data_IF_741321698778
#
_entry.id   IF_741321698778
#
_cell.length_a   1.000
_cell.length_b   1.000
_cell.length_c   1.000
_cell.angle_alpha   90.00
_cell.angle_beta   90.00
_cell.angle_gamma   90.00
#
_symmetry.space_group_name_H-M   'P 1'
#
loop_
_entity.id
_entity.type
_entity.pdbx_description
1 polymer ?
#
# COMPACT_ATOMS: atom_id res chain seq x y z
N UNK A 1 -1.17 40.69 -49.10
CA UNK A 1 -0.11 39.62 -48.69
C UNK A 1 -0.50 39.54 -47.30
N UNK A 2 -0.53 38.25 -46.80
CA UNK A 2 -1.21 37.47 -45.70
C UNK A 2 -0.20 37.38 -44.13
N UNK A 3 -0.58 38.43 -43.24
CA UNK A 3 -0.22 38.48 -42.43
C UNK A 3 -0.90 37.17 -40.64
N UNK A 4 -1.03 35.97 -41.49
CA UNK A 4 -1.51 34.86 -41.02
C UNK A 4 0.33 34.54 -40.43
N UNK A 5 0.50 34.87 -40.85
CA UNK A 5 2.53 34.47 -40.31
C UNK A 5 3.22 34.93 -38.65
N UNK A 6 2.94 36.32 -38.59
CA UNK A 6 2.93 36.81 -37.27
C UNK A 6 2.42 36.30 -36.46
N UNK A 7 0.57 35.90 -36.68
CA UNK A 7 0.05 35.49 -35.81
C UNK A 7 0.42 34.11 -35.06
N UNK A 8 1.00 33.78 -35.95
CA UNK A 8 1.50 32.05 -35.44
C UNK A 8 2.75 32.20 -34.43
N UNK A 9 3.29 32.98 -34.45
CA UNK A 9 4.82 33.25 -33.45
C UNK A 9 4.06 33.40 -32.14
N UNK A 10 3.01 34.32 -31.54
CA UNK A 10 2.89 35.67 -30.94
C UNK A 10 2.09 34.70 -29.63
N UNK A 11 1.41 33.98 -29.81
CA UNK A 11 0.65 32.77 -29.09
C UNK A 11 1.33 31.62 -28.60
N UNK A 12 2.51 31.93 -27.92
CA UNK A 12 3.47 30.72 -26.97
C UNK A 12 3.46 31.36 -26.01
N UNK A 13 2.28 31.27 -24.93
CA UNK A 13 1.82 31.63 -23.77
C UNK A 13 2.88 30.71 -22.96
N UNK A 14 3.97 31.55 -22.87
CA UNK A 14 4.68 31.26 -21.53
C UNK A 14 4.67 30.80 -20.55
N UNK A 15 3.58 29.95 -19.74
CA UNK A 15 3.31 29.95 -18.52
C UNK A 15 4.16 28.32 -17.72
N UNK A 16 5.57 28.90 -17.61
CA UNK A 16 6.41 28.55 -16.63
C UNK A 16 7.24 29.78 -16.06
N UNK A 17 6.60 30.34 -15.43
CA UNK A 17 7.12 31.48 -13.98
C UNK A 17 6.52 30.81 -12.57
N UNK A 18 7.96 30.37 -12.20
CA UNK A 18 7.20 29.64 -10.63
C UNK A 18 6.85 31.10 -9.76
N UNK A 19 5.82 31.29 -9.62
CA UNK A 19 5.60 32.25 -8.46
C UNK A 19 5.52 31.83 -7.13
N UNK A 20 6.73 32.07 -6.95
CA UNK A 20 6.77 32.27 -4.91
C UNK A 20 5.90 33.26 -4.52
N UNK A 21 4.69 32.68 -3.93
CA UNK A 21 3.58 34.11 -3.42
C UNK A 21 3.82 33.74 -2.22
N UNK A 22 4.29 34.32 -1.40
CA UNK A 22 4.27 34.43 0.26
C UNK A 22 3.15 35.20 0.44
N UNK A 23 1.55 35.19 1.23
CA UNK A 23 0.84 35.44 2.08
C UNK A 23 -0.32 36.43 1.13
N UNK A 24 -1.10 35.43 0.96
CA UNK A 24 -2.52 36.09 0.00
C UNK A 24 -3.65 35.01 0.74
N UNK A 25 -4.05 35.59 1.77
CA UNK A 25 -5.59 35.42 2.23
C UNK A 25 -6.90 35.30 1.21
N UNK A 26 -6.68 33.97 1.46
CA UNK A 26 -8.10 33.48 0.55
C UNK A 26 -8.85 32.63 0.84
N UNK A 27 -10.07 32.89 1.21
CA UNK A 27 -11.10 31.92 1.73
C UNK A 27 -11.79 31.66 0.42
N UNK A 28 -11.24 30.00 0.32
CA UNK A 28 -11.75 29.14 -0.66
C UNK A 28 -10.89 28.13 -1.15
N UNK A 29 -9.52 27.66 -0.71
CA UNK A 29 -9.22 26.36 -1.22
C UNK A 29 -8.90 25.33 0.24
N UNK A 30 -9.62 24.94 1.16
CA UNK A 30 -9.45 23.72 2.04
C UNK A 30 -8.83 22.78 0.86
N UNK A 31 -6.96 22.40 1.11
CA UNK A 31 -6.38 21.47 0.94
C UNK A 31 -5.10 22.14 0.15
N UNK A 32 -3.94 21.94 0.64
CA UNK A 32 -2.62 22.43 -0.05
C UNK A 32 -2.20 21.03 -0.76
N UNK A 33 -1.06 20.79 -1.11
CA UNK A 33 -0.42 19.60 -1.77
C UNK A 33 -1.14 18.71 -1.24
N UNK A 34 -1.57 17.43 -2.03
CA UNK A 34 -1.81 15.80 -1.51
C UNK A 34 -0.53 15.75 -0.82
N UNK A 35 -0.37 15.26 0.40
CA UNK A 35 0.23 14.45 1.23
C UNK A 35 -0.18 13.26 2.07
N UNK A 36 0.40 12.24 1.68
CA UNK A 36 0.15 10.58 1.80
C UNK A 36 -0.38 10.75 3.43
N UNK A 37 0.30 11.11 4.48
CA UNK A 37 -0.12 10.88 5.80
C UNK A 37 -1.52 11.36 5.96
N UNK A 38 -1.91 12.23 5.34
CA UNK A 38 -3.88 12.16 4.98
C UNK A 38 -4.47 10.99 4.82
N UNK A 39 -3.99 10.22 4.24
CA UNK A 39 -4.69 9.09 3.81
C UNK A 39 -4.89 8.28 5.05
N UNK A 40 -3.97 8.51 6.25
CA UNK A 40 -3.82 7.16 7.31
C UNK A 40 -5.18 7.38 8.55
N UNK A 41 -5.64 6.57 8.48
CA UNK A 41 -7.35 6.75 9.42
C UNK A 41 -8.04 5.96 9.04
N UNK A 42 -9.51 5.59 10.31
CA UNK A 42 -10.05 4.80 9.77
C UNK A 42 -11.69 5.58 9.35
N UNK A 43 -12.13 4.84 8.12
CA UNK A 43 -13.16 5.19 6.94
C UNK A 43 -14.28 4.58 7.75
N UNK A 44 -15.27 4.92 8.09
CA UNK A 44 -16.56 4.76 7.65
C UNK A 44 -17.21 4.24 6.42
N UNK A 45 -17.58 3.43 6.19
CA UNK A 45 -17.60 2.16 4.59
C UNK A 45 -19.02 2.49 4.48
N UNK A 46 -19.51 2.65 3.33
CA UNK A 46 -20.89 1.87 2.53
C UNK A 46 -20.57 1.31 1.49
N UNK A 47 -21.22 0.34 1.19
CA UNK A 47 -21.25 -0.83 0.34
C UNK A 47 -22.61 -1.06 0.27
N UNK A 48 -23.60 -0.86 -0.50
CA UNK A 48 -24.97 -1.18 -0.70
C UNK A 48 -25.26 -2.50 -0.91
N UNK A 49 -24.21 -3.67 -1.79
CA UNK A 49 -24.49 -4.80 -2.03
C UNK A 49 -24.04 -5.19 -0.87
N UNK A 50 -23.18 -5.33 0.53
CA UNK A 50 -23.22 -6.16 1.79
C UNK A 50 -23.88 -5.74 2.50
N UNK A 51 -24.86 -4.34 2.51
CA UNK A 51 -25.66 -4.21 3.75
C UNK A 51 -27.05 -5.26 3.04
N UNK A 52 -27.21 -5.72 1.78
CA UNK A 52 -28.35 -6.50 1.18
C UNK A 52 -28.06 -7.94 1.79
N UNK A 53 -26.84 -8.53 1.92
CA UNK A 53 -25.97 -9.42 2.57
C UNK A 53 -26.33 -9.62 4.18
N UNK A 54 -26.59 -8.58 5.36
CA UNK A 54 -26.89 -8.62 6.44
C UNK A 54 -27.80 -8.26 6.90
N UNK A 55 -28.82 -7.53 6.10
CA UNK A 55 -30.58 -7.55 6.35
C UNK A 55 -30.99 -8.77 6.50
N UNK A 56 -30.73 -9.69 5.68
CA UNK A 56 -31.15 -11.15 5.55
C UNK A 56 -31.10 -12.16 6.91
N UNK A 57 -30.23 -12.11 7.45
CA UNK A 57 -29.67 -12.80 8.60
C UNK A 57 -30.31 -12.08 10.52
N UNK A 58 -31.46 -10.91 9.94
CA UNK A 58 -31.12 -10.31 11.55
C UNK A 58 -32.80 -10.36 11.67
N UNK A 59 -33.53 -11.52 12.39
CA UNK A 59 -34.71 -10.91 13.18
C UNK A 59 -34.49 -10.07 14.01
N UNK A 60 -35.66 -9.75 14.72
CA UNK A 60 -35.62 -8.62 15.28
C UNK A 60 -35.47 -8.21 16.41
N UNK A 61 -33.98 -8.63 16.87
CA UNK A 61 -32.90 -8.68 17.78
C UNK A 61 -31.72 -7.54 18.01
N UNK A 62 -31.94 -6.45 18.20
CA UNK A 62 -30.75 -5.46 18.28
C UNK A 62 -29.38 -5.71 18.29
N UNK A 63 -28.52 -6.75 18.17
CA UNK A 63 -27.08 -6.74 18.23
C UNK A 63 -26.30 -5.86 17.08
N UNK A 64 -25.59 -4.90 18.34
CA UNK A 64 -24.79 -4.31 17.47
C UNK A 64 -24.28 -4.79 16.38
N UNK A 65 -24.45 -4.61 15.16
CA UNK A 65 -24.30 -5.17 14.29
C UNK A 65 -22.69 -4.48 13.83
N UNK A 66 -21.69 -4.68 13.86
CA UNK A 66 -19.98 -3.81 13.69
C UNK A 66 -20.47 -2.89 12.28
N UNK A 67 -20.20 -1.73 12.34
CA UNK A 67 -20.44 -1.04 10.99
C UNK A 67 -19.18 -1.55 10.19
N UNK A 68 -19.11 -1.15 8.63
CA UNK A 68 -18.46 -1.04 8.07
C UNK A 68 -17.15 -0.26 7.71
N UNK A 69 -16.10 -0.96 7.95
CA UNK A 69 -14.73 -0.02 7.93
C UNK A 69 -13.61 -0.37 7.41
N UNK A 70 -12.83 1.16 6.67
CA UNK A 70 -11.67 0.81 5.91
C UNK A 70 -10.96 1.37 7.13
N UNK A 71 -9.44 0.72 7.41
CA UNK A 71 -8.86 1.24 7.98
C UNK A 71 -6.91 1.36 6.97
N UNK A 72 -6.50 2.27 7.18
CA UNK A 72 -5.14 2.44 6.21
C UNK A 72 -4.06 2.91 7.17
N UNK A 73 -3.46 1.86 7.47
CA UNK A 73 -2.42 1.78 8.56
C UNK A 73 -1.28 2.42 8.64
N UNK A 74 -0.54 2.33 7.31
CA UNK A 74 0.86 2.69 6.32
C UNK A 74 0.97 2.31 5.77
N UNK A 75 2.65 3.18 5.27
CA UNK A 75 2.97 2.86 3.51
C UNK A 75 3.82 1.48 3.74
N UNK A 76 3.50 0.68 2.12
CA UNK A 76 4.83 -0.45 2.35
C UNK A 76 5.88 -0.13 2.56
N UNK A 77 6.97 -0.95 2.39
CA UNK A 77 8.46 -0.98 3.11
C UNK A 77 8.91 0.42 2.62
N UNK A 78 8.89 -0.18 0.91
CA UNK A 78 9.37 0.58 -0.20
C UNK A 78 8.44 2.08 -0.35
N UNK A 79 7.59 2.07 0.28
CA UNK A 79 7.17 3.65 0.47
C UNK A 79 6.19 3.87 -1.09
N UNK A 80 5.80 2.80 -1.61
CA UNK A 80 5.41 2.84 -3.18
C UNK A 80 3.58 2.60 -3.31
N UNK A 81 3.16 1.82 -1.64
CA UNK A 81 2.06 1.85 -1.61
C UNK A 81 1.27 2.10 0.02
N UNK A 82 0.11 2.13 0.03
CA UNK A 82 -0.60 2.06 1.47
C UNK A 82 -0.97 0.47 1.47
N UNK A 83 -0.90 0.45 3.23
CA UNK A 83 -1.21 -1.07 3.68
C UNK A 83 -2.82 -0.91 4.22
N UNK A 84 -3.72 -1.47 4.45
CA UNK A 84 -4.76 -1.18 5.18
C UNK A 84 -5.54 -2.30 5.54
N UNK A 85 -7.02 -2.20 5.82
CA UNK A 85 -7.98 -3.44 6.30
C UNK A 85 -9.41 -3.39 5.89
N UNK A 86 -10.28 -3.78 5.17
CA UNK A 86 -11.38 -3.62 5.07
C UNK A 86 -12.55 -4.72 5.45
N UNK A 87 -13.09 -3.93 6.59
CA UNK A 87 -14.41 -5.11 7.33
C UNK A 87 -15.34 -4.77 6.48
N UNK A 88 -16.11 -5.73 5.95
CA UNK A 88 -17.71 -5.13 5.78
C UNK A 88 -18.34 -7.10 6.33
N UNK A 89 -19.04 -6.31 7.77
CA UNK A 89 -19.30 -7.28 8.36
C UNK A 89 -20.66 -8.05 8.00
N UNK A 90 -20.01 -9.63 8.52
CA UNK A 90 -20.64 -10.84 8.13
C UNK A 90 -20.76 -11.11 5.97
N UNK A 91 -19.77 -10.58 5.60
CA UNK A 91 -19.52 -10.58 4.06
C UNK A 91 -18.01 -10.73 3.77
N UNK A 92 -17.32 -9.63 4.23
CA UNK A 92 -15.96 -9.99 3.91
C UNK A 92 -15.04 -9.36 5.14
N UNK A 93 -13.82 -9.83 5.16
CA UNK A 93 -12.80 -9.62 6.11
C UNK A 93 -11.31 -9.51 4.93
N UNK A 94 -11.08 -8.61 5.02
CA UNK A 94 -9.91 -8.48 4.07
C UNK A 94 -9.02 -7.22 4.29
N UNK A 95 -7.18 -7.86 3.91
CA UNK A 95 -6.29 -7.25 3.90
C UNK A 95 -6.15 -6.19 2.23
N UNK A 96 -5.67 -5.06 2.33
CA UNK A 96 -5.85 -4.25 1.76
C UNK A 96 -4.53 -3.53 1.29
N UNK A 97 -3.89 -3.70 -0.30
CA UNK A 97 -2.79 -2.89 -0.74
C UNK A 97 -3.27 -2.55 -1.71
N UNK A 98 -3.31 -0.43 -1.34
CA UNK A 98 -3.54 0.66 -2.47
C UNK A 98 -2.08 1.18 -3.15
N UNK A 99 -2.04 1.40 -4.25
CA UNK A 99 -1.34 2.66 -4.94
C UNK A 99 -2.26 3.28 -5.88
N UNK A 100 -0.88 4.41 -6.29
CA UNK A 100 -1.30 5.59 -7.39
C UNK A 100 -1.32 4.32 -9.04
N UNK A 101 -0.73 3.45 -8.90
CA UNK A 101 -0.72 2.91 -10.11
C UNK A 101 -0.54 1.39 -10.46
N UNK A 102 -1.17 1.20 -11.42
CA UNK A 102 -1.62 -0.54 -11.89
C UNK A 102 -0.19 -0.84 -11.33
N UNK A 103 0.46 -0.82 -12.72
CA UNK A 103 1.95 -1.34 -12.51
C UNK A 103 2.59 -1.57 -11.48
N UNK A 104 2.29 -0.53 -10.42
CA UNK A 104 3.06 -0.72 -9.19
C UNK A 104 2.24 -1.86 -7.97
N UNK A 105 0.51 -1.58 -8.12
CA UNK A 105 -0.11 -2.48 -7.23
C UNK A 105 0.53 -3.78 -7.89
N UNK A 106 0.40 -4.52 -9.05
CA UNK A 106 0.62 -5.73 -9.48
C UNK A 106 2.24 -6.24 -9.19
N UNK A 107 3.19 -5.30 -9.29
CA UNK A 107 4.85 -5.51 -8.44
C UNK A 107 4.56 -5.83 -6.54
N UNK A 108 3.85 -4.70 -6.51
CA UNK A 108 3.78 -5.47 -4.90
C UNK A 108 3.33 -6.29 -4.00
N UNK A 109 1.87 -6.52 -5.01
CA UNK A 109 1.01 -7.90 -4.49
C UNK A 109 2.39 -8.69 -4.74
N UNK A 110 2.62 -9.13 -5.73
CA UNK A 110 4.21 -10.33 -6.29
C UNK A 110 4.86 -10.50 -4.92
N UNK A 111 5.41 -9.44 -4.73
CA UNK A 111 6.63 -9.15 -3.73
C UNK A 111 5.92 -9.68 -2.23
N UNK A 112 4.35 -9.15 -2.10
CA UNK A 112 3.88 -9.70 -0.74
C UNK A 112 3.63 -11.52 -0.22
N UNK A 113 3.41 -11.74 -1.72
CA UNK A 113 2.85 -13.26 -1.97
C UNK A 113 4.58 -13.98 -1.94
N UNK A 114 5.25 -13.71 -2.51
CA UNK A 114 6.52 -14.22 -2.71
C UNK A 114 7.31 -13.94 -0.83
N UNK A 115 7.23 -13.87 -0.05
CA UNK A 115 7.50 -13.19 1.27
C UNK A 115 6.41 -14.14 1.53
N UNK A 116 5.58 -14.15 2.08
CA UNK A 116 4.98 -15.34 2.21
C UNK A 116 5.05 -16.80 1.99
N UNK A 117 5.46 -16.76 0.59
CA UNK A 117 5.73 -18.62 0.05
C UNK A 117 7.63 -18.29 0.96
N UNK A 118 8.40 -17.26 1.07
CA UNK A 118 9.55 -17.99 2.06
C UNK A 118 9.62 -18.08 3.43
N UNK A 119 8.74 -17.49 3.79
CA UNK A 119 8.39 -18.03 5.50
C UNK A 119 8.24 -19.44 5.79
N UNK A 120 7.27 -20.08 4.55
CA UNK A 120 6.95 -21.33 4.78
C UNK A 120 7.76 -22.04 5.09
N UNK A 121 9.00 -22.10 3.65
CA UNK A 121 9.64 -23.24 3.52
C UNK A 121 10.81 -23.19 4.48
N UNK A 122 11.01 -21.92 5.18
CA UNK A 122 11.66 -22.05 6.23
C UNK A 122 11.92 -23.01 7.72
N UNK A 123 10.28 -23.09 7.71
CA UNK A 123 10.10 -24.10 8.88
C UNK A 123 10.13 -25.71 8.80
N UNK A 124 10.60 -26.10 7.36
CA UNK A 124 11.39 -27.82 7.45
C UNK A 124 12.15 -28.10 7.33
N UNK A 125 13.28 -27.24 7.20
CA UNK A 125 14.69 -28.05 7.36
C UNK A 125 15.65 -27.44 8.71
N UNK A 126 15.06 -28.27 9.51
CA UNK A 126 16.04 -27.94 10.90
C UNK A 126 16.11 -29.64 11.92
N UNK A 127 16.46 -30.62 11.29
CA UNK A 127 16.71 -31.68 11.46
C UNK A 127 17.39 -32.71 10.92
N UNK A 128 19.03 -32.60 10.86
CA UNK A 128 19.87 -33.65 10.75
C UNK A 128 21.47 -33.00 11.04
N UNK A 129 21.77 -33.22 12.60
CA UNK A 129 23.06 -32.99 12.79
C UNK A 129 24.26 -34.07 12.68
N UNK A 130 25.01 -33.70 11.93
CA UNK A 130 26.80 -34.56 12.23
C UNK A 130 27.52 -35.44 11.18
N UNK A 131 28.39 -34.85 10.87
CA UNK A 131 30.23 -35.35 10.86
C UNK A 131 30.37 -36.69 10.05
N UNK A 132 31.48 -36.64 9.08
CA UNK A 132 32.37 -37.46 9.52
C UNK A 132 33.93 -36.33 8.38
N UNK A 133 34.94 -36.23 9.29
CA UNK A 133 35.94 -35.80 8.79
C UNK A 133 37.12 -36.97 7.73
N UNK A 134 38.14 -36.25 7.19
CA UNK A 134 39.31 -36.30 7.21
C UNK A 134 39.68 -36.80 5.55
N UNK A 135 40.78 -36.16 4.98
CA UNK A 135 41.91 -36.24 4.29
C UNK A 135 42.25 -35.71 3.36
N UNK A 136 43.07 -34.71 3.74
CA UNK A 136 45.00 -34.56 3.78
C UNK A 136 45.11 -34.60 2.03
N UNK A 137 45.72 -33.51 1.36
CA UNK A 137 47.16 -33.74 0.53
C UNK A 137 47.66 -32.05 0.25
N UNK A 138 48.79 -32.00 0.52
CA UNK A 138 49.34 -30.59 0.25
C UNK A 138 50.42 -30.61 -0.77
N UNK A 139 50.18 -29.48 -0.92
CA UNK A 139 51.50 -28.90 -1.79
C UNK A 139 52.07 -27.58 -1.97
N UNK A 140 52.73 -27.21 -1.14
CA UNK A 140 53.80 -26.26 -1.16
C UNK A 140 54.55 -25.83 -1.97
N UNK A 141 54.61 -24.37 -2.66
CA UNK A 141 55.63 -24.23 -3.32
C UNK A 141 55.48 -22.20 -2.96
N UNK A 142 56.75 -21.82 -1.90
CA UNK A 142 56.77 -20.70 -1.85
C UNK A 142 58.44 -19.97 -2.90
N UNK A 143 58.04 -18.89 -3.07
CA UNK A 143 59.22 -18.15 -3.36
C UNK A 143 58.91 -16.48 -3.66
N UNK A 144 58.86 -15.69 -2.22
CA UNK A 144 59.69 -14.52 -1.55
C UNK A 144 59.96 -13.58 -2.62
N UNK A 145 59.88 -12.46 -1.70
CA UNK A 145 60.58 -11.16 -1.86
C UNK A 145 60.16 -9.91 -2.69
N UNK A 146 60.47 -8.39 -2.80
CA UNK A 146 60.42 -7.74 -1.29
C UNK A 146 60.33 -6.30 -1.97
N UNK A 147 59.66 -5.83 -1.06
CA UNK A 147 59.39 -4.43 -0.33
C UNK A 147 59.17 -3.29 -1.77
N UNK A 148 58.40 -2.32 -1.42
CA UNK A 148 58.79 -0.88 -1.72
C UNK A 148 57.62 0.15 -1.20
N UNK A 149 57.58 0.88 -0.64
CA UNK A 149 56.71 1.74 0.36
C UNK A 149 55.89 2.43 -0.57
N UNK A 150 54.46 2.49 -0.26
CA UNK A 150 53.71 3.86 -0.63
C UNK A 150 52.58 3.57 0.17
N UNK A 151 53.02 4.81 1.68
CA UNK A 151 51.45 5.44 2.58
C UNK A 151 50.64 6.18 1.59
N UNK A 152 49.07 5.27 1.44
CA UNK A 152 48.24 6.02 1.38
C UNK A 152 47.34 5.79 2.63
N UNK A 153 46.99 6.18 3.59
CA UNK A 153 45.94 6.35 4.65
C UNK A 153 44.59 6.75 3.92
N UNK A 154 44.02 6.37 3.57
CA UNK A 154 42.45 7.11 3.36
C UNK A 154 41.93 6.04 4.40
N UNK A 155 41.67 6.06 5.36
CA UNK A 155 40.95 6.34 6.83
C UNK A 155 39.36 5.93 5.90
N UNK A 156 39.06 5.00 6.54
CA UNK A 156 37.84 4.65 6.32
C UNK A 156 37.18 5.63 7.56
N UNK A 157 36.66 6.13 6.94
CA UNK A 157 35.33 7.07 8.18
C UNK A 157 34.35 6.43 7.60
N UNK A 158 33.60 5.37 7.70
CA UNK A 158 32.62 4.96 8.48
C UNK A 158 32.34 5.66 9.56
N UNK A 159 31.32 7.00 8.98
CA UNK A 159 30.61 7.54 9.54
C UNK A 159 29.31 7.26 10.04
N UNK A 160 29.55 6.58 11.82
CA UNK A 160 28.71 6.16 12.07
C UNK A 160 27.56 7.72 12.22
N UNK A 161 26.94 7.72 11.01
CA UNK A 161 25.76 8.65 11.25
C UNK A 161 24.73 8.23 12.39
N UNK A 162 24.40 8.49 13.33
CA UNK A 162 23.26 7.74 14.05
C UNK A 162 22.30 7.19 13.51
N UNK A 163 22.18 6.46 13.60
CA UNK A 163 20.65 5.55 12.78
C UNK A 163 19.76 5.91 13.07
N UNK A 164 19.49 6.78 14.04
CA UNK A 164 18.09 7.52 13.73
C UNK A 164 17.87 8.73 12.31
N UNK A 165 19.17 9.65 12.48
CA UNK A 165 19.14 10.50 11.15
C UNK A 165 18.45 9.28 9.40
N UNK A 166 19.65 8.18 9.24
CA UNK A 166 19.51 7.56 8.60
C UNK A 166 18.49 6.74 8.25
N UNK A 167 17.31 6.41 9.51
CA UNK A 167 16.07 6.25 10.09
C UNK A 167 14.94 6.96 8.86
N UNK A 168 15.54 8.35 9.39
CA UNK A 168 14.67 9.36 8.98
C UNK A 168 14.77 9.95 7.44
N UNK A 169 15.61 9.80 7.14
CA UNK A 169 16.02 10.55 5.71
C UNK A 169 15.63 8.59 4.89
N UNK A 170 15.59 7.66 4.97
CA UNK A 170 14.99 6.65 4.69
C UNK A 170 13.00 6.83 4.35
N UNK A 171 12.77 7.32 5.49
CA UNK A 171 11.11 7.79 5.68
C UNK A 171 10.94 8.87 5.02
N UNK A 172 11.62 9.81 5.40
CA UNK A 172 11.32 11.23 4.34
C UNK A 172 11.33 10.59 2.54
N UNK A 173 12.41 9.61 2.48
CA UNK A 173 12.35 9.35 0.89
C UNK A 173 11.13 8.45 -0.02
N UNK A 174 10.49 7.56 1.55
CA UNK A 174 9.42 6.87 1.28
C UNK A 174 8.28 7.59 0.85
N UNK A 175 7.65 8.84 1.59
CA UNK A 175 6.89 9.67 1.50
C UNK A 175 7.12 10.55 0.17
N UNK A 176 8.38 10.98 0.32
CA UNK A 176 8.79 11.56 -1.34
C UNK A 176 8.25 11.08 -2.47
N UNK A 177 8.50 9.54 -2.81
CA UNK A 177 8.22 8.61 -4.16
C UNK A 177 6.67 8.36 -3.98
N UNK A 178 6.08 8.66 -3.31
CA UNK A 178 4.21 8.94 -3.17
C UNK A 178 3.96 9.94 -3.89
N UNK A 179 4.47 11.21 -3.10
CA UNK A 179 3.84 12.65 -3.49
C UNK A 179 4.22 13.12 -5.15
N UNK A 180 5.04 12.43 -5.39
CA UNK A 180 5.55 12.95 -7.02
C UNK A 180 3.94 12.91 -7.99
N UNK A 181 3.19 12.36 -7.19
CA UNK A 181 2.01 11.82 -7.85
C UNK A 181 0.91 13.35 -7.37
N UNK A 182 0.85 14.37 -7.75
CA UNK A 182 -0.47 15.26 -6.96
C UNK A 182 -1.26 15.30 -7.61
N UNK A 183 -2.22 13.96 -7.73
CA UNK A 183 -3.71 14.29 -8.41
C UNK A 183 -4.59 15.50 -7.59
N UNK A 184 -5.56 16.37 -8.79
CA UNK A 184 -6.30 16.93 -8.06
C UNK A 184 -7.74 16.36 -7.42
N UNK A 185 -7.44 15.02 -7.71
CA UNK A 185 -8.19 14.26 -6.66
C UNK A 185 -7.44 12.79 -6.85
N UNK A 186 -6.96 12.15 -5.58
CA UNK A 186 -6.04 11.18 -5.03
C UNK A 186 -6.68 9.96 -5.69
N UNK A 187 -6.18 8.84 -6.60
CA UNK A 187 -6.56 7.64 -7.17
C UNK A 187 -5.90 6.80 -7.27
N UNK A 188 -6.67 5.81 -6.33
CA UNK A 188 -6.01 5.04 -5.66
C UNK A 188 -6.20 3.27 -6.37
N UNK A 189 -5.63 2.55 -7.29
CA UNK A 189 -6.02 0.94 -7.35
C UNK A 189 -6.24 0.12 -6.10
N UNK A 190 -6.90 -0.68 -6.12
CA UNK A 190 -6.61 -1.61 -4.53
C UNK A 190 -6.53 -2.80 -5.23
N UNK A 191 -5.85 -3.95 -4.61
CA UNK A 191 -6.23 -5.30 -4.63
C UNK A 191 -6.25 -6.00 -2.98
N UNK A 192 -7.32 -6.44 -2.79
CA UNK A 192 -7.49 -6.96 -1.52
C UNK A 192 -7.24 -8.95 -1.52
N UNK A 193 -6.97 -9.12 -0.18
CA UNK A 193 -6.94 -10.21 -0.11
C UNK A 193 -7.58 -10.77 1.53
N UNK A 194 -8.58 -12.02 1.66
CA UNK A 194 -9.13 -12.58 2.65
C UNK A 194 -10.18 -13.02 2.67
N UNK A 195 -11.03 -13.33 3.58
CA UNK A 195 -12.16 -14.12 4.10
C UNK A 195 -13.65 -13.62 3.65
N UNK A 196 -14.67 -14.39 2.65
CA UNK A 196 -15.82 -13.90 2.16
C UNK A 196 -16.84 -15.37 2.80
N UNK A 197 -17.32 -14.73 3.43
CA UNK A 197 -18.97 -15.45 3.89
C UNK A 197 -19.98 -15.28 3.18
N UNK A 198 -19.90 -16.29 2.60
CA UNK A 198 -20.69 -16.04 0.96
C UNK A 198 -21.92 -17.17 1.82
N UNK A 199 -23.46 -16.75 2.08
CA UNK A 199 -24.36 -17.37 2.33
C UNK A 199 -24.84 -18.14 1.22
N UNK A 200 -24.34 -18.87 0.83
CA UNK A 200 -25.06 -20.24 0.01
C UNK A 200 -26.23 -20.41 0.44
N UNK A 201 -27.71 -20.35 -0.10
CA UNK A 201 -29.13 -20.85 0.23
C UNK A 201 -29.01 -21.99 -0.39
N UNK A 202 -28.69 -22.80 -0.16
CA UNK A 202 -29.21 -23.90 -0.95
C UNK A 202 -30.52 -24.52 0.43
N UNK A 203 -31.19 -24.68 -0.03
CA UNK A 203 -32.54 -25.52 1.07
C UNK A 203 -31.91 -27.35 1.34
N UNK A 204 -30.75 -27.33 1.94
CA UNK A 204 -30.20 -28.28 2.71
C UNK A 204 -29.34 -27.84 4.10
N UNK A 205 -30.24 -28.38 4.97
CA UNK A 205 -29.78 -27.81 6.82
C UNK A 205 -28.03 -28.29 7.08
N UNK A 206 -27.27 -28.24 6.26
CA UNK A 206 -25.85 -28.39 6.76
C UNK A 206 -24.54 -27.13 6.63
N UNK A 207 -24.45 -26.60 7.84
CA UNK A 207 -23.68 -25.45 7.97
C UNK A 207 -22.58 -26.13 7.03
N UNK A 208 -21.95 -25.40 6.07
CA UNK A 208 -20.56 -25.20 5.33
C UNK A 208 -20.41 -23.64 5.10
N UNK A 209 -20.22 -22.38 5.77
CA UNK A 209 -19.51 -21.41 6.14
C UNK A 209 -18.33 -21.45 5.38
N UNK A 210 -18.53 -22.10 4.29
CA UNK A 210 -17.15 -22.07 3.47
C UNK A 210 -16.11 -21.09 3.27
N UNK A 211 -15.24 -20.55 4.28
CA UNK A 211 -14.83 -20.14 4.66
C UNK A 211 -13.36 -19.97 3.94
N UNK A 212 -13.69 -19.46 2.36
CA UNK A 212 -13.04 -19.25 1.41
C UNK A 212 -12.00 -18.26 1.74
N UNK A 213 -10.74 -18.01 1.72
CA UNK A 213 -9.48 -17.02 1.08
C UNK A 213 -10.07 -16.63 -0.30
N UNK A 214 -10.31 -15.34 -0.76
CA UNK A 214 -10.47 -14.47 -1.87
C UNK A 214 -9.56 -13.59 -1.94
N UNK A 215 -9.36 -13.69 -3.28
CA UNK A 215 -8.77 -12.07 -3.87
C UNK A 215 -9.61 -11.16 -5.16
N UNK A 216 -9.97 -9.65 -4.70
CA UNK A 216 -9.96 -8.99 -5.55
C UNK A 216 -9.55 -7.72 -6.32
N UNK A 217 -10.30 -6.65 -6.73
CA UNK A 217 -9.79 -5.38 -6.98
C UNK A 217 -10.22 -4.34 -7.29
N UNK A 218 -10.15 -2.97 -7.07
CA UNK A 218 -11.22 -1.84 -7.19
C UNK A 218 -9.96 -0.82 -7.26
N UNK A 219 -10.61 0.40 -7.20
CA UNK A 219 -10.68 1.50 -6.91
C UNK A 219 -10.73 2.37 -5.95
N UNK A 220 -10.34 3.01 -5.63
CA UNK A 220 -10.85 4.78 -4.66
C UNK A 220 -9.91 5.69 -5.08
N UNK A 221 -11.42 6.63 -5.30
CA UNK A 221 -11.00 8.32 -5.00
C UNK A 221 -11.43 8.99 -4.32
N UNK A 222 -10.48 9.84 -3.75
CA UNK A 222 -10.53 11.17 -2.49
C UNK A 222 -11.11 12.20 -3.04
N UNK A 223 -12.03 12.46 -2.27
CA UNK A 223 -12.54 13.41 -2.25
C UNK A 223 -11.62 14.94 -2.08
N UNK A 224 -10.95 15.57 -3.20
CA UNK A 224 -9.59 16.51 -2.32
C UNK A 224 -8.71 15.91 -1.93
N UNK A 225 -7.84 16.97 -1.60
CA UNK A 225 -6.52 16.23 -0.99
C UNK A 225 -6.12 15.68 0.28
N UNK A 226 -7.39 16.23 1.05
CA UNK A 226 -7.55 16.41 2.83
C UNK A 226 -8.29 14.74 2.85
N UNK A 227 -8.17 13.82 1.66
CA UNK A 227 -8.77 12.57 1.98
C UNK A 227 -9.54 12.25 3.10
N UNK A 228 -10.73 13.15 3.36
CA UNK A 228 -12.04 12.82 4.14
C UNK A 228 -13.20 12.67 3.72
N UNK A 229 -13.14 12.21 2.14
CA UNK A 229 -13.96 11.32 1.97
C UNK A 229 -13.79 10.50 0.71
N UNK A 230 -14.12 9.16 0.49
CA UNK A 230 -14.15 8.76 -1.07
C UNK A 230 -14.95 8.12 -1.54
N UNK A 231 -15.08 7.93 -3.03
CA UNK A 231 -15.60 6.74 -3.89
C UNK A 231 -14.55 5.98 -4.85
N UNK A 232 -15.39 4.93 -4.78
CA UNK A 232 -14.52 3.83 -5.52
C UNK A 232 -15.85 2.25 -6.00
N UNK A 233 -14.82 1.48 -6.27
CA UNK A 233 -15.68 0.40 -6.56
C UNK A 233 -14.55 -1.08 -6.17
N UNK A 234 -15.22 -2.04 -6.26
CA UNK A 234 -14.86 -3.34 -5.50
C UNK A 234 -14.86 -4.66 -6.32
N UNK A 235 -14.54 -5.68 -6.53
CA UNK A 235 -15.29 -6.91 -7.12
C UNK A 235 -14.80 -7.87 -6.57
N UNK A 236 -15.92 -8.91 -6.14
CA UNK A 236 -15.39 -9.79 -5.64
C UNK A 236 -16.04 -10.92 -6.63
N UNK A 237 -15.60 -12.25 -6.90
CA UNK A 237 -16.16 -13.15 -7.59
C UNK A 237 -17.29 -14.15 -6.73
N UNK A 238 -16.41 -14.44 -5.51
CA UNK A 238 -17.75 -15.14 -4.77
C UNK A 238 -18.73 -14.85 -4.41
N UNK A 239 -18.93 -13.29 -4.24
CA UNK A 239 -20.39 -12.08 -4.30
C UNK A 239 -20.65 -12.32 -5.10
N UNK A 240 -20.64 -12.32 -6.69
CA UNK A 240 -21.06 -12.22 -7.69
C UNK A 240 -20.07 -10.45 -8.29
N UNK A 241 -19.56 -9.85 -7.18
CA UNK A 241 -19.94 -8.51 -7.04
C UNK A 241 -18.89 -7.71 -8.13
N UNK A 242 -19.36 -7.29 -9.74
CA UNK A 242 -19.11 -6.54 -10.92
C UNK A 242 -18.66 -4.95 -10.50
N UNK A 243 -17.94 -4.47 -10.05
CA UNK A 243 -17.61 -2.87 -9.65
C UNK A 243 -18.68 -2.46 -9.29
N UNK A 244 -19.03 -2.98 -8.11
CA UNK A 244 -20.12 -2.30 -6.98
C UNK A 244 -19.60 -1.31 -6.46
N UNK A 245 -20.35 -0.32 -6.16
CA UNK A 245 -20.25 0.78 -5.30
C UNK A 245 -19.84 0.65 -4.45
N UNK A 246 -18.88 1.40 -3.73
CA UNK A 246 -17.81 1.92 -2.50
C UNK A 246 -17.54 2.84 -2.59
N UNK A 247 -18.31 3.74 -1.09
CA UNK A 247 -17.76 5.15 -0.28
C UNK A 247 -17.78 5.14 0.74
N UNK A 248 -16.88 6.21 1.69
CA UNK A 248 -16.51 6.52 2.49
C UNK A 248 -16.66 7.67 3.06
N UNK A 249 -16.17 8.28 3.94
CA UNK A 249 -16.23 9.00 5.14
C UNK A 249 -14.77 9.10 6.24
N UNK A 250 -14.06 9.48 6.13
CA UNK A 250 -12.87 9.76 7.26
C UNK A 250 -13.62 9.76 8.84
N UNK A 251 -13.37 8.90 9.64
CA UNK A 251 -14.10 9.01 11.18
C UNK A 251 -12.67 9.76 11.70
N UNK A 252 -11.67 8.75 12.04
CA UNK A 252 -10.50 9.31 12.63
C UNK A 252 -9.34 9.69 11.87
N UNK A 253 -8.69 10.42 12.08
CA UNK A 253 -7.35 10.60 11.51
C UNK A 253 -6.35 10.03 12.18
N UNK A 254 -5.31 9.09 12.00
CA UNK A 254 -4.40 8.67 12.70
C UNK A 254 -2.86 8.74 11.79
N UNK A 255 -2.30 8.88 12.89
CA UNK A 255 -0.54 8.65 12.55
C UNK A 255 0.08 7.10 11.85
N UNK A 256 0.59 7.02 10.90
CA UNK A 256 0.98 5.57 10.71
C UNK A 256 1.11 5.04 12.29
N UNK A 257 1.06 3.75 11.78
CA UNK A 257 0.83 3.00 12.76
C UNK A 257 1.70 1.41 12.22
N UNK A 258 2.71 1.04 12.86
CA UNK A 258 3.57 0.10 12.65
C UNK A 258 2.59 -1.20 13.22
N UNK A 259 1.90 -1.82 12.49
CA UNK A 259 0.61 -2.48 12.41
C UNK A 259 0.98 -4.22 11.48
N UNK A 260 1.07 -5.48 12.56
CA UNK A 260 2.01 -6.17 11.18
C UNK A 260 0.63 -6.56 10.36
N UNK A 261 1.32 -6.47 8.93
CA UNK A 261 0.28 -6.59 8.12
C UNK A 261 0.83 -8.34 7.35
N UNK A 262 0.03 -8.95 7.04
CA UNK A 262 0.01 -10.19 6.63
C UNK A 262 -1.33 -10.12 5.50
N UNK A 263 -0.57 -10.62 4.32
CA UNK A 263 -1.65 -10.36 3.33
C UNK A 263 -2.70 -11.45 3.10
N UNK A 264 -2.11 -12.41 3.49
CA UNK A 264 -2.95 -14.24 3.43
C UNK A 264 -3.08 -15.26 3.24
#
# INVERSE_FOLDING_TARGET
>A
MDDWQEAAFTTRHVHNRASKSKAGGGRGRRGGAFEVKKTFGRYDVKCPNASKNSSNSCGENGRNVASPILQIFRLSNDGRGLLGELVLPGTLEARIVLTGSRKILENLVLQLEDEEASEQDSAKNDHSERAYEKGQDESIQSDASRNDDSMTSNDEEEGDEPKDQQCQDKERSRFQNFEKNSFRSPKFWFQWKGQVEASSKTLDNQLSATDRVETGRGYIVFSGNDCRSFKGTITCDALSWKNVSLSGWKEVSMSERDVPFIWG
#
